data_IF_284001368585
#
_entry.id   IF_284001368585
#
_cell.length_a   1.000
_cell.length_b   1.000
_cell.length_c   1.000
_cell.angle_alpha   90.00
_cell.angle_beta   90.00
_cell.angle_gamma   90.00
#
_symmetry.space_group_name_H-M   'P 1'
#
loop_
_entity.id
_entity.type
_entity.pdbx_description
1 polymer ?
#
# COMPACT_ATOMS: atom_id res chain seq x y z
N UNK A 1 6.71 -34.29 4.91
CA UNK A 1 7.95 -33.78 4.72
C UNK A 1 7.86 -32.64 3.96
N UNK A 2 7.75 -31.10 5.17
CA UNK A 2 7.52 -29.76 4.66
C UNK A 2 9.40 -29.27 4.36
N UNK A 3 9.24 -29.16 3.08
CA UNK A 3 10.32 -28.35 2.45
C UNK A 3 10.12 -26.57 3.12
N UNK A 4 10.49 -26.49 4.31
CA UNK A 4 10.88 -25.35 5.15
C UNK A 4 11.51 -24.07 4.29
N UNK A 5 10.86 -23.18 3.42
CA UNK A 5 11.80 -22.08 2.35
C UNK A 5 12.96 -21.68 3.74
N UNK A 6 14.17 -21.90 2.90
CA UNK A 6 15.25 -20.92 3.86
C UNK A 6 15.14 -19.63 4.22
N UNK A 7 15.09 -19.41 5.99
CA UNK A 7 15.04 -18.16 6.67
C UNK A 7 14.99 -17.32 5.30
N UNK A 8 16.23 -17.23 4.54
CA UNK A 8 16.61 -16.19 3.33
C UNK A 8 15.54 -15.73 1.79
N UNK A 9 15.08 -16.89 2.28
CA UNK A 9 14.09 -16.79 1.18
C UNK A 9 12.22 -15.94 1.49
N UNK A 10 12.43 -15.77 2.97
CA UNK A 10 11.05 -14.71 3.35
C UNK A 10 11.21 -13.80 2.96
N UNK A 11 12.22 -13.00 3.15
CA UNK A 11 11.72 -11.44 2.95
C UNK A 11 11.38 -11.07 1.22
N UNK A 12 12.36 -11.80 0.54
CA UNK A 12 12.03 -11.77 -1.10
C UNK A 12 10.63 -12.15 -1.36
N UNK A 13 10.27 -13.16 -0.36
CA UNK A 13 9.00 -13.46 -0.99
C UNK A 13 7.96 -12.62 -0.46
N UNK A 14 7.92 -11.81 0.32
CA UNK A 14 7.19 -10.59 0.80
C UNK A 14 7.05 -9.25 -0.06
N UNK A 15 8.41 -9.23 -0.47
CA UNK A 15 8.08 -7.89 -1.39
C UNK A 15 8.18 -8.21 -2.88
N UNK A 16 7.85 -9.15 -3.24
CA UNK A 16 7.88 -9.55 -4.83
C UNK A 16 6.58 -9.69 -4.66
N UNK A 17 5.88 -10.43 -4.24
CA UNK A 17 4.03 -10.33 -4.13
C UNK A 17 3.37 -9.17 -3.88
N UNK A 18 3.90 -8.64 -2.64
CA UNK A 18 3.03 -7.39 -2.24
C UNK A 18 3.36 -5.95 -3.28
N UNK A 19 5.11 -6.33 -3.85
CA UNK A 19 5.16 -5.13 -4.68
C UNK A 19 6.09 -3.84 -3.69
N UNK A 20 5.54 -4.27 -2.74
CA UNK A 20 6.66 -3.29 -1.27
C UNK A 20 7.05 -3.85 -0.57
N UNK A 21 8.07 -3.54 0.39
CA UNK A 21 8.35 -3.69 1.96
C UNK A 21 9.06 -2.66 2.76
N UNK A 22 8.36 -2.60 4.04
CA UNK A 22 8.20 -1.49 4.86
C UNK A 22 9.62 -2.26 5.97
N UNK A 23 10.29 -1.13 6.39
CA UNK A 23 11.16 -2.06 7.27
C UNK A 23 11.01 -2.77 8.88
N UNK A 24 9.51 -2.68 9.27
CA UNK A 24 9.09 -4.27 10.18
C UNK A 24 8.93 -5.32 9.11
N UNK A 25 8.30 -5.36 8.01
CA UNK A 25 8.72 -6.86 7.28
C UNK A 25 9.96 -7.08 7.68
N UNK A 26 10.58 -6.66 7.54
CA UNK A 26 12.53 -7.46 7.68
C UNK A 26 12.62 -7.42 9.14
N UNK A 27 12.30 -6.86 9.76
CA UNK A 27 12.00 -6.97 11.78
C UNK A 27 12.06 -8.49 11.82
N UNK A 28 10.50 -8.02 11.59
CA UNK A 28 9.07 -9.59 11.72
C UNK A 28 9.99 -10.87 11.33
N UNK A 29 10.60 -10.37 9.75
CA UNK A 29 11.30 -11.75 9.16
C UNK A 29 12.51 -12.47 9.75
N UNK A 30 13.52 -11.66 10.83
CA UNK A 30 14.65 -12.11 11.18
C UNK A 30 13.93 -12.33 12.62
N UNK A 31 12.92 -11.56 13.11
CA UNK A 31 12.81 -12.14 14.65
C UNK A 31 11.78 -13.27 14.74
N UNK A 32 10.68 -13.37 13.84
CA UNK A 32 9.98 -14.57 14.02
C UNK A 32 9.77 -15.34 11.99
N UNK A 33 10.55 -15.71 12.02
CA UNK A 33 10.55 -16.59 10.19
C UNK A 33 9.04 -17.09 9.91
N UNK A 34 8.79 -18.15 11.01
CA UNK A 34 7.75 -19.01 11.32
C UNK A 34 6.30 -18.40 10.82
N UNK A 35 6.21 -17.51 11.82
CA UNK A 35 5.04 -16.83 11.82
C UNK A 35 5.21 -15.72 10.69
N UNK A 36 5.87 -14.59 10.04
CA UNK A 36 5.76 -14.35 8.97
C UNK A 36 5.59 -15.43 7.56
N UNK A 37 5.78 -16.53 7.72
CA UNK A 37 5.25 -17.69 6.47
C UNK A 37 3.85 -18.20 6.31
N UNK A 38 3.31 -17.86 7.83
CA UNK A 38 1.98 -18.30 8.10
C UNK A 38 1.11 -16.92 7.14
N UNK A 39 1.51 -15.51 8.14
CA UNK A 39 0.93 -14.51 8.05
C UNK A 39 1.16 -13.97 5.98
N UNK A 40 2.43 -14.44 5.64
CA UNK A 40 2.39 -14.43 4.06
C UNK A 40 1.14 -15.40 3.66
N UNK A 41 1.20 -16.58 3.77
CA UNK A 41 0.22 -16.96 3.59
C UNK A 41 -1.09 -16.77 3.73
N UNK A 42 -1.43 -16.28 4.87
CA UNK A 42 -2.93 -15.34 5.08
C UNK A 42 -2.96 -13.81 3.76
N UNK A 43 -1.92 -13.53 3.65
CA UNK A 43 -2.20 -12.09 2.96
C UNK A 43 -2.41 -12.65 1.41
N UNK A 44 -1.84 -13.68 1.03
CA UNK A 44 -1.90 -14.34 -0.54
C UNK A 44 -3.51 -14.87 -0.60
N UNK A 45 -3.79 -15.55 0.63
CA UNK A 45 -5.20 -15.69 0.13
C UNK A 45 -6.46 -14.84 0.41
N UNK A 46 -5.82 -13.80 0.46
CA UNK A 46 -6.75 -12.51 1.10
C UNK A 46 -6.35 -10.93 -0.27
N UNK A 47 -5.26 -11.19 -0.10
CA UNK A 47 -4.84 -9.78 -0.90
C UNK A 47 -4.14 -9.85 -1.91
N UNK A 48 -3.19 -10.50 -2.04
CA UNK A 48 -1.97 -11.23 -3.05
C UNK A 48 -2.86 -11.81 -4.38
N UNK A 49 -3.21 -13.07 -3.87
CA UNK A 49 -3.66 -13.95 -4.10
C UNK A 49 -4.82 -13.82 -5.39
N UNK A 50 -5.49 -14.43 -6.44
CA UNK A 50 -6.66 -13.98 -7.36
C UNK A 50 -8.29 -14.68 -6.50
N UNK A 51 -8.77 -13.32 -6.39
CA UNK A 51 -10.06 -13.28 -6.17
C UNK A 51 -10.98 -12.69 -6.77
N UNK A 52 -12.34 -12.75 -6.57
CA UNK A 52 -13.09 -11.61 -6.67
C UNK A 52 -12.79 -10.55 -7.45
N UNK A 53 -12.37 -9.92 -6.60
CA UNK A 53 -11.89 -8.47 -6.57
C UNK A 53 -10.48 -8.21 -7.33
N UNK A 54 -10.11 -7.99 -8.00
CA UNK A 54 -8.68 -7.35 -9.10
C UNK A 54 -7.85 -6.21 -7.45
N UNK A 55 -6.24 -6.61 -8.23
CA UNK A 55 -5.54 -6.38 -7.16
C UNK A 55 -5.54 -4.57 -7.42
N UNK A 56 -5.83 -3.99 -8.56
CA UNK A 56 -6.25 -3.00 -8.73
C UNK A 56 -6.78 -2.44 -7.61
N UNK A 57 -7.86 -2.64 -7.71
CA UNK A 57 -9.06 -2.68 -6.53
C UNK A 57 -8.74 -2.56 -5.15
N UNK A 58 -8.32 -3.71 -5.12
CA UNK A 58 -7.69 -3.91 -3.75
C UNK A 58 -6.71 -3.00 -2.84
N UNK A 59 -5.93 -2.47 -3.62
CA UNK A 59 -5.13 -1.29 -3.50
C UNK A 59 -5.53 0.19 -3.58
N UNK A 60 -6.90 0.29 -4.13
CA UNK A 60 -7.74 1.80 -4.12
C UNK A 60 -8.23 1.73 -2.77
N UNK A 61 -8.86 0.08 -2.37
CA UNK A 61 -9.33 0.31 -1.02
C UNK A 61 -8.91 0.41 -0.02
N UNK A 62 -7.09 -0.47 -0.03
CA UNK A 62 -6.17 0.10 0.70
C UNK A 62 -5.52 1.23 1.16
N UNK A 63 -5.48 2.04 0.13
CA UNK A 63 -5.12 3.40 0.45
C UNK A 63 -6.26 4.40 0.63
N UNK A 64 -7.33 4.47 0.69
CA UNK A 64 -8.57 5.09 1.41
C UNK A 64 -8.45 4.70 2.90
N UNK A 65 -8.39 3.34 2.93
CA UNK A 65 -8.45 2.93 4.48
C UNK A 65 -7.48 3.21 5.21
N UNK A 66 -5.85 3.22 5.01
CA UNK A 66 -5.14 3.95 5.60
C UNK A 66 -5.22 5.51 5.08
N UNK A 67 -5.31 6.10 4.04
CA UNK A 67 -5.48 7.47 4.68
C UNK A 67 -6.96 8.20 5.68
N UNK A 68 -7.61 7.12 5.94
CA UNK A 68 -8.93 6.82 6.95
C UNK A 68 -8.34 6.79 8.24
N UNK A 69 -7.05 6.18 8.34
CA UNK A 69 -6.92 5.20 9.92
C UNK A 69 -5.64 6.82 9.77
N UNK A 70 -5.13 7.81 9.05
CA UNK A 70 -4.12 8.53 9.17
C UNK A 70 -3.01 7.84 9.46
N UNK A 71 -2.48 6.31 8.61
CA UNK A 71 -1.14 6.15 8.67
C UNK A 71 -0.29 6.71 7.97
N UNK A 72 1.06 6.48 8.56
CA UNK A 72 2.05 7.56 7.70
C UNK A 72 2.23 7.37 5.97
N UNK A 73 2.80 8.63 5.62
CA UNK A 73 2.38 9.01 4.54
C UNK A 73 3.46 7.97 3.56
N UNK A 74 4.62 7.02 4.22
CA UNK A 74 5.65 6.10 3.10
C UNK A 74 4.82 4.93 3.21
N UNK A 75 4.04 3.99 4.64
CA UNK A 75 2.58 3.41 3.81
C UNK A 75 1.64 3.31 2.89
N UNK A 76 1.13 4.90 3.00
CA UNK A 76 -0.09 5.15 1.71
C UNK A 76 1.03 5.63 0.70
N UNK A 77 1.96 5.52 0.48
CA UNK A 77 2.97 5.30 -0.87
C UNK A 77 3.19 4.39 -1.37
N UNK A 78 3.03 3.32 -0.87
CA UNK A 78 3.51 2.31 -0.82
C UNK A 78 2.40 1.40 -1.83
N UNK A 79 1.52 1.66 -1.18
CA UNK A 79 -0.06 1.36 -2.14
C UNK A 79 -0.36 1.95 -3.04
N UNK A 80 -0.34 3.14 -2.86
CA UNK A 80 0.29 4.08 -4.37
C UNK A 80 0.92 3.66 -5.64
N UNK A 81 2.30 3.22 -5.42
CA UNK A 81 2.89 2.62 -5.90
C UNK A 81 2.61 1.28 -6.62
N UNK A 82 2.16 0.60 -5.43
CA UNK A 82 1.56 -0.90 -6.34
C UNK A 82 0.13 -0.17 -7.46
N UNK A 83 -0.43 0.56 -6.85
CA UNK A 83 -1.87 0.69 -7.58
C UNK A 83 -1.57 0.87 -8.86
N UNK A 84 -0.66 2.12 -9.12
CA UNK A 84 0.01 2.77 -10.31
C UNK A 84 0.05 1.29 -11.22
N UNK A 85 1.05 0.41 -10.59
CA UNK A 85 2.07 -0.71 -11.27
C UNK A 85 0.82 -2.34 -11.70
N UNK A 86 -0.50 -1.75 -11.17
CA UNK A 86 -1.63 -2.70 -11.36
C UNK A 86 -3.12 -1.89 -12.16
N UNK A 87 -1.86 -0.85 -12.88
CA UNK A 87 -2.91 -0.08 -13.93
C UNK A 87 -3.92 1.28 -13.46
N UNK A 88 -3.64 1.54 -12.38
CA UNK A 88 -4.74 2.32 -11.64
C UNK A 88 -4.15 3.68 -12.23
N UNK A 89 -4.74 4.62 -12.43
CA UNK A 89 -4.31 6.06 -12.71
C UNK A 89 -4.13 7.15 -12.13
N UNK A 90 -3.60 7.82 -12.03
CA UNK A 90 -3.31 9.21 -10.67
C UNK A 90 -4.94 9.31 -10.59
N UNK A 91 -5.67 10.03 -11.83
CA UNK A 91 -7.00 10.32 -11.45
C UNK A 91 -7.56 8.95 -9.94
N UNK A 92 -7.68 7.91 -10.98
CA UNK A 92 -8.77 6.85 -9.71
C UNK A 92 -8.19 6.73 -8.55
N UNK A 93 -6.88 6.72 -8.49
CA UNK A 93 -6.33 6.91 -7.04
C UNK A 93 -6.82 8.62 -6.10
N UNK A 94 -6.65 9.56 -6.82
CA UNK A 94 -7.83 10.72 -6.15
C UNK A 94 -8.64 10.73 -5.78
N UNK A 95 -9.42 10.30 -6.59
CA UNK A 95 -10.84 10.04 -6.75
C UNK A 95 -11.19 8.85 -5.52
N UNK A 96 -10.79 7.84 -5.55
CA UNK A 96 -10.51 6.59 -4.14
C UNK A 96 -10.36 7.83 -2.98
N UNK A 97 -9.30 8.36 -2.45
CA UNK A 97 -8.75 9.24 -1.46
C UNK A 97 -10.10 10.42 -1.25
N UNK A 98 -10.45 11.01 -1.98
CA UNK A 98 -11.28 11.58 -2.17
C UNK A 98 -12.79 11.01 -1.23
N UNK A 99 -13.43 10.00 -1.48
CA UNK A 99 -14.27 9.37 -0.83
C UNK A 99 -13.84 8.98 0.82
N UNK A 100 -12.53 9.21 1.07
CA UNK A 100 -12.44 9.23 2.40
C UNK A 100 -13.14 10.54 2.85
N UNK A 101 -12.96 11.86 2.65
CA UNK A 101 -13.77 12.95 3.18
C UNK A 101 -15.05 13.01 3.92
N UNK A 102 -16.36 12.68 3.06
CA UNK A 102 -17.32 12.36 3.82
C UNK A 102 -17.20 11.72 5.44
N UNK A 103 -16.85 10.52 5.40
CA UNK A 103 -16.98 9.85 6.90
C UNK A 103 -15.77 10.11 7.71
N UNK A 104 -15.16 10.75 7.15
CA UNK A 104 -13.74 10.83 7.85
C UNK A 104 -12.99 12.27 8.18
N UNK A 105 -13.55 13.62 7.27
CA UNK A 105 -13.39 14.40 6.94
C UNK A 105 -11.68 14.92 6.30
N UNK A 106 -11.10 16.37 6.73
CA UNK A 106 -10.07 16.58 5.73
C UNK A 106 -8.64 16.22 6.00
N UNK A 107 -8.83 16.13 8.04
CA UNK A 107 -7.44 15.42 8.34
C UNK A 107 -6.94 14.44 7.94
N UNK A 108 -7.70 13.26 7.88
CA UNK A 108 -7.32 12.33 7.15
C UNK A 108 -7.13 12.01 5.71
N UNK A 109 -7.83 12.79 4.73
CA UNK A 109 -7.65 12.71 3.53
C UNK A 109 -6.18 13.94 3.02
N UNK A 110 -5.93 14.49 3.92
CA UNK A 110 -4.45 15.24 3.48
C UNK A 110 -3.49 14.62 3.45
N UNK A 111 -3.21 13.52 4.02
CA UNK A 111 -1.84 13.07 4.02
C UNK A 111 -2.22 11.75 2.90
N UNK A 112 -3.35 11.41 2.45
CA UNK A 112 -3.45 10.62 1.14
C UNK A 112 -2.86 11.59 0.22
N UNK A 113 -3.26 13.08 0.14
CA UNK A 113 -3.28 13.49 -0.95
C UNK A 113 -1.59 13.83 -1.45
N UNK A 114 -0.79 14.33 0.03
CA UNK A 114 0.60 14.48 -0.14
C UNK A 114 1.82 12.88 -0.22
N UNK A 115 0.79 12.10 -0.08
CA UNK A 115 1.71 10.68 -0.34
C UNK A 115 0.83 10.63 -2.02
N UNK A 116 -0.32 11.07 -2.61
CA UNK A 116 -0.42 10.83 -3.93
C UNK A 116 0.17 11.73 -4.85
N UNK A 117 0.43 13.12 -4.22
CA UNK A 117 1.24 14.16 -4.97
C UNK A 117 2.48 13.59 -4.96
N UNK A 118 3.70 13.20 -4.20
CA UNK A 118 4.82 12.14 -4.37
C UNK A 118 4.83 11.57 -5.20
N UNK A 119 4.29 10.51 -5.08
CA UNK A 119 4.14 9.26 -6.39
C UNK A 119 4.18 9.40 -7.60
N UNK A 120 3.08 10.53 -7.89
CA UNK A 120 2.40 10.64 -9.23
C UNK A 120 3.02 11.69 -9.91
N UNK A 121 4.18 12.48 -9.28
CA UNK A 121 5.06 13.28 -9.32
C UNK A 121 4.34 14.90 -9.63
N UNK A 122 3.43 14.79 -8.92
CA UNK A 122 2.34 16.06 -8.86
C UNK A 122 3.21 17.68 -8.75
N UNK A 123 3.01 18.16 -9.47
CA UNK A 123 3.76 19.67 -9.03
C UNK A 123 2.88 20.97 -9.23
N UNK A 124 2.68 21.51 -8.28
CA UNK A 124 2.01 23.35 -8.44
C UNK A 124 2.72 23.98 -9.32
N UNK A 125 1.72 24.42 -9.91
CA UNK A 125 2.63 25.34 -10.92
C UNK A 125 2.56 26.48 -10.33
N UNK A 126 3.35 27.45 -10.55
CA UNK A 126 3.93 28.83 -10.03
C UNK A 126 2.37 29.58 -9.33
N UNK A 127 2.03 29.56 -10.23
CA UNK A 127 0.29 30.56 -10.02
C UNK A 127 -0.24 29.35 -8.93
N UNK A 128 -0.37 28.58 -8.74
CA UNK A 128 -0.73 27.72 -7.29
C UNK A 128 0.06 27.77 -6.27
N UNK A 129 1.11 27.97 -6.13
CA UNK A 129 2.01 28.14 -5.10
C UNK A 129 1.41 29.33 -3.71
N UNK A 130 0.97 28.61 -2.39
CA UNK A 130 0.39 30.24 -1.77
C UNK A 130 1.51 31.08 -1.52
N UNK A 131 0.97 32.14 -1.51
CA UNK A 131 2.20 33.77 -1.31
C UNK A 131 2.33 33.67 0.35
#
# INVERSE_FOLDING_TARGET
MSDAPSPEAAPEGIGRRRGYELDFHRILAAADPDWVRRYTAFIDATYTGPRLLDRKTKELLQIAVEAALRADVDQIRAHIRVALREGATPREILEALETVIMPMGGLAFRRGVQAWAAETGFELGEGDRPS
#
